data_IF_764285226523
#
_entry.id   IF_764285226523
#
_cell.length_a   1.000
_cell.length_b   1.000
_cell.length_c   1.000
_cell.angle_alpha   90.00
_cell.angle_beta   90.00
_cell.angle_gamma   90.00
#
_symmetry.space_group_name_H-M   'P 1'
#
loop_
_entity.id
_entity.type
_entity.pdbx_description
1 polymer ?
#
# COMPACT_ATOMS: atom_id res chain seq x y z
N UNK A 1 41.05 2.05 13.15
CA UNK A 1 39.44 1.72 12.40
C UNK A 1 38.65 2.41 12.36
N UNK A 2 38.59 3.53 12.02
CA UNK A 2 37.27 4.72 11.61
C UNK A 2 36.26 3.93 11.09
N UNK A 3 35.07 3.79 12.24
CA UNK A 3 33.93 3.07 11.92
C UNK A 3 33.23 3.71 10.26
N UNK A 4 33.11 3.26 9.00
CA UNK A 4 32.24 3.31 8.34
C UNK A 4 31.22 3.59 9.14
N UNK A 5 30.89 4.75 8.83
CA UNK A 5 29.34 5.03 9.64
C UNK A 5 28.34 4.60 8.24
N UNK A 6 27.80 3.53 8.46
CA UNK A 6 26.95 3.17 7.78
C UNK A 6 25.48 4.14 7.23
N UNK A 7 25.71 4.53 6.46
CA UNK A 7 25.00 5.95 5.56
C UNK A 7 23.62 5.18 5.91
N UNK A 8 22.73 6.49 6.63
CA UNK A 8 21.87 6.26 6.78
C UNK A 8 20.65 6.52 5.58
N UNK A 9 19.54 5.12 6.15
CA UNK A 9 18.82 5.66 5.12
C UNK A 9 17.25 6.19 5.37
N UNK A 10 16.43 7.22 4.96
CA UNK A 10 15.25 7.87 5.59
C UNK A 10 14.36 7.07 5.02
N UNK A 11 13.10 6.31 6.30
CA UNK A 11 12.17 6.16 5.77
C UNK A 11 11.32 7.23 6.23
N UNK A 12 10.30 7.66 5.46
CA UNK A 12 8.98 8.10 5.56
C UNK A 12 7.52 6.79 5.90
N UNK A 13 7.25 6.61 7.09
CA UNK A 13 6.36 5.27 7.46
C UNK A 13 4.96 6.06 7.85
N UNK A 14 3.65 5.87 6.64
CA UNK A 14 2.27 6.49 7.39
C UNK A 14 1.70 5.63 7.64
N UNK A 15 0.74 5.59 8.65
CA UNK A 15 0.21 4.45 8.97
C UNK A 15 -1.11 5.09 9.87
N UNK A 16 -2.33 5.21 9.44
CA UNK A 16 -3.33 5.84 10.21
C UNK A 16 -4.61 5.23 9.02
N UNK A 17 -5.98 6.08 10.11
CA UNK A 17 -7.21 5.35 9.17
C UNK A 17 -7.82 5.16 9.98
N UNK A 18 -9.04 4.75 9.57
CA UNK A 18 -10.13 3.42 10.11
C UNK A 18 -10.20 2.30 9.70
N UNK A 19 -10.96 1.70 10.23
CA UNK A 19 -11.72 -0.03 9.93
C UNK A 19 -10.65 -1.03 9.80
N UNK A 20 -9.16 -0.81 10.46
CA UNK A 20 -8.26 -1.81 9.96
C UNK A 20 -7.51 -1.40 11.40
N UNK A 21 -6.64 -2.73 11.73
CA UNK A 21 -6.24 -2.68 13.16
C UNK A 21 -4.59 -2.23 12.45
N UNK A 22 -4.82 -0.85 12.65
CA UNK A 22 -3.80 0.18 11.86
C UNK A 22 -2.33 -0.54 12.95
N UNK A 23 -2.64 -0.43 14.31
CA UNK A 23 -1.61 -1.23 15.52
C UNK A 23 -0.53 -1.73 14.94
N UNK A 24 -1.32 -2.81 14.60
CA UNK A 24 -1.20 -4.20 14.48
C UNK A 24 -0.10 -4.62 12.90
N UNK A 25 -0.46 -3.89 12.00
CA UNK A 25 -0.03 -3.62 10.79
C UNK A 25 1.23 -2.51 10.31
N UNK A 26 0.90 -1.97 11.66
CA UNK A 26 2.15 -0.69 12.05
C UNK A 26 3.40 -1.58 13.05
N UNK A 27 3.06 -2.46 14.03
CA UNK A 27 4.18 -2.73 14.50
C UNK A 27 4.88 -4.08 13.10
N UNK A 28 4.34 -4.71 12.55
CA UNK A 28 4.59 -5.63 11.72
C UNK A 28 5.86 -5.23 10.52
N UNK A 29 5.05 -4.33 10.26
CA UNK A 29 5.71 -3.33 9.31
C UNK A 29 7.07 -3.08 10.13
N UNK A 30 6.90 -2.05 11.00
CA UNK A 30 8.51 -1.96 11.74
C UNK A 30 9.26 -2.79 12.01
N UNK A 31 9.24 -3.53 12.66
CA UNK A 31 9.64 -5.14 12.48
C UNK A 31 10.22 -5.17 11.80
N UNK A 32 9.83 -5.69 10.26
CA UNK A 32 10.46 -5.70 9.11
C UNK A 32 11.57 -4.25 8.92
N UNK A 33 11.22 -3.47 8.53
CA UNK A 33 12.08 -2.11 8.32
C UNK A 33 13.38 -2.04 9.66
N UNK A 34 12.98 -2.20 10.60
CA UNK A 34 14.00 -2.74 11.42
C UNK A 34 15.47 -3.57 11.47
N UNK A 35 14.94 -4.53 10.33
CA UNK A 35 15.86 -5.52 10.04
C UNK A 35 16.97 -5.17 9.56
N UNK A 36 17.40 -3.85 9.28
CA UNK A 36 18.15 -2.97 8.53
C UNK A 36 18.78 -1.58 9.19
N UNK A 37 19.47 -2.19 10.10
CA UNK A 37 19.80 -1.00 11.49
C UNK A 37 20.37 0.49 10.03
N UNK A 38 20.83 0.47 9.08
CA UNK A 38 20.64 2.14 8.45
C UNK A 38 19.67 2.73 8.30
N UNK A 39 18.34 1.94 8.34
CA UNK A 39 17.37 2.80 8.55
C UNK A 39 16.53 2.89 9.05
N UNK A 40 16.50 5.05 9.42
CA UNK A 40 15.40 5.56 10.01
C UNK A 40 14.59 5.57 9.95
N UNK A 41 13.22 4.90 10.50
CA UNK A 41 12.41 5.34 10.30
C UNK A 41 11.54 6.44 11.22
N UNK A 42 10.08 7.47 10.54
CA UNK A 42 9.62 8.08 10.85
C UNK A 42 8.19 8.07 10.83
N UNK A 43 7.40 7.84 11.40
CA UNK A 43 5.93 7.51 11.92
C UNK A 43 5.06 8.55 11.56
N UNK A 44 4.29 8.52 10.41
CA UNK A 44 2.80 9.91 10.92
C UNK A 44 1.66 8.59 10.99
N UNK A 45 0.30 9.38 11.12
CA UNK A 45 -0.74 9.21 11.09
C UNK A 45 -1.43 9.36 9.57
N UNK A 46 -1.46 10.56 9.25
CA UNK A 46 -1.62 11.35 8.25
C UNK A 46 -0.41 11.56 7.48
N UNK A 47 -1.30 12.22 5.87
CA UNK A 47 -0.27 12.60 5.04
C UNK A 47 0.43 13.74 4.97
N UNK A 48 -0.55 14.95 5.43
CA UNK A 48 -0.06 16.25 5.48
C UNK A 48 1.28 16.28 6.69
N UNK A 49 0.90 15.68 7.80
CA UNK A 49 1.97 16.05 8.84
C UNK A 49 3.08 15.30 8.27
N UNK A 50 2.81 13.72 7.34
CA UNK A 50 4.06 13.09 6.84
C UNK A 50 5.05 14.02 5.64
N UNK A 51 4.20 15.14 5.30
CA UNK A 51 4.85 15.67 4.06
C UNK A 51 5.69 16.51 4.92
N UNK A 52 5.93 16.99 5.98
CA UNK A 52 6.87 18.07 6.55
C UNK A 52 8.36 16.78 6.16
N UNK A 53 8.14 15.61 6.43
CA UNK A 53 9.47 14.91 6.30
C UNK A 53 10.14 14.45 4.99
N UNK A 54 9.15 14.85 3.76
CA UNK A 54 9.53 14.15 2.45
C UNK A 54 10.79 14.63 2.14
N UNK A 55 11.01 15.81 2.36
CA UNK A 55 12.28 16.12 1.87
C UNK A 55 13.75 15.82 2.11
N UNK A 56 13.71 15.00 3.50
CA UNK A 56 14.71 14.25 3.60
C UNK A 56 14.38 12.39 3.68
N UNK A 57 13.47 12.33 3.22
CA UNK A 57 12.71 10.98 2.79
C UNK A 57 13.85 10.02 1.41
N UNK A 58 14.14 9.08 1.96
CA UNK A 58 14.75 8.24 0.96
C UNK A 58 13.90 7.52 0.12
N UNK A 59 12.86 6.64 0.68
CA UNK A 59 11.58 6.07 0.24
C UNK A 59 10.08 6.56 1.41
N UNK A 60 9.07 5.93 0.81
CA UNK A 60 7.73 5.97 1.46
C UNK A 60 7.48 4.69 1.41
N UNK A 61 6.41 4.45 2.96
CA UNK A 61 5.90 3.46 2.95
C UNK A 61 4.54 3.34 3.71
N UNK A 62 3.41 3.05 3.22
CA UNK A 62 2.01 3.56 3.26
C UNK A 62 1.23 2.36 3.93
N UNK A 63 0.66 2.02 5.01
CA UNK A 63 -0.71 1.60 5.17
C UNK A 63 -1.98 2.35 6.01
N UNK A 64 -2.43 2.89 5.65
CA UNK A 64 -3.74 3.60 5.33
C UNK A 64 -5.12 3.13 4.94
N UNK A 65 -6.28 3.71 5.53
CA UNK A 65 -7.11 3.28 5.22
C UNK A 65 -8.19 4.72 5.14
N UNK A 66 -8.68 5.26 4.51
CA UNK A 66 -9.64 6.53 4.83
C UNK A 66 -9.03 7.42 4.88
N UNK A 67 -7.66 7.60 4.85
CA UNK A 67 -7.08 9.29 5.04
C UNK A 67 -7.08 9.74 3.85
N UNK A 68 -7.39 11.18 3.98
CA UNK A 68 -7.61 12.13 2.79
C UNK A 68 -6.23 12.84 3.04
N UNK A 69 -5.85 13.51 1.79
CA UNK A 69 -4.30 14.89 2.50
C UNK A 69 -5.11 16.25 1.33
N UNK A 70 -4.62 17.28 1.85
CA UNK A 70 -4.51 18.55 1.02
C UNK A 70 -3.93 18.13 -0.20
N UNK A 71 -4.19 19.15 -1.27
CA UNK A 71 -4.25 19.49 -2.38
C UNK A 71 -2.67 19.95 -2.99
N UNK A 72 -2.10 20.67 -1.93
CA UNK A 72 -0.63 20.86 -1.85
C UNK A 72 -0.03 18.79 -1.43
N UNK A 73 -0.17 18.79 -0.37
CA UNK A 73 0.23 17.59 -0.11
C UNK A 73 0.43 16.43 -1.28
N UNK A 74 -0.86 16.33 -2.08
CA UNK A 74 -1.01 15.20 -3.16
C UNK A 74 0.40 15.65 -4.11
N UNK A 75 0.03 17.02 -4.41
CA UNK A 75 1.19 17.71 -5.34
C UNK A 75 2.56 17.12 -5.14
N UNK A 76 2.85 17.19 -3.27
CA UNK A 76 4.30 17.08 -3.09
C UNK A 76 4.67 15.37 -2.88
N UNK A 77 3.79 14.41 -2.63
CA UNK A 77 3.77 13.26 -3.33
C UNK A 77 4.25 12.99 -4.18
N UNK A 78 3.32 13.39 -5.39
CA UNK A 78 3.65 12.98 -6.62
C UNK A 78 4.99 13.47 -7.30
N UNK A 79 5.52 14.95 -6.76
CA UNK A 79 7.04 15.31 -6.77
C UNK A 79 7.88 14.51 -6.03
N UNK A 80 7.67 13.70 -5.05
CA UNK A 80 8.19 12.93 -4.34
C UNK A 80 8.97 11.65 -5.42
N UNK A 81 7.72 11.16 -5.62
CA UNK A 81 7.82 9.81 -6.31
C UNK A 81 8.57 10.53 -8.04
N UNK A 82 7.99 11.17 -8.40
CA UNK A 82 8.38 11.79 -9.85
C UNK A 82 10.10 12.35 -10.11
N UNK A 83 10.18 12.69 -8.80
CA UNK A 83 11.56 12.86 -8.16
C UNK A 83 12.82 11.90 -8.72
N UNK A 84 12.14 10.89 -8.52
CA UNK A 84 13.07 9.70 -8.64
C UNK A 84 13.40 8.75 -7.41
N UNK A 85 12.65 8.77 -6.72
CA UNK A 85 12.27 8.59 -5.14
C UNK A 85 10.85 7.62 -4.97
N UNK A 86 10.92 5.75 -4.01
CA UNK A 86 10.28 5.49 -4.06
C UNK A 86 9.26 5.16 -3.58
N UNK A 87 7.83 4.95 -4.08
CA UNK A 87 6.63 4.34 -2.64
C UNK A 87 6.15 3.33 -2.60
N UNK A 88 6.22 2.60 -1.33
CA UNK A 88 5.67 1.62 -1.34
C UNK A 88 4.43 1.24 -0.46
N UNK A 89 3.10 1.29 -1.28
CA UNK A 89 2.00 1.39 -0.66
C UNK A 89 1.13 0.21 -0.30
N UNK A 90 0.43 0.28 0.52
CA UNK A 90 0.05 -1.40 1.17
C UNK A 90 -1.51 -1.24 1.45
N UNK A 91 -2.35 -1.96 0.81
CA UNK A 91 -3.72 -2.54 1.79
C UNK A 91 -4.89 -1.19 1.09
N UNK A 92 -5.41 -0.74 1.97
CA UNK A 92 -6.13 0.37 1.99
C UNK A 92 -5.43 1.73 1.62
N UNK A 93 -4.56 2.19 1.19
CA UNK A 93 -3.91 3.36 0.60
C UNK A 93 -4.64 3.61 -0.02
N UNK A 94 -5.20 3.26 -0.90
CA UNK A 94 -5.97 4.16 -2.38
C UNK A 94 -7.31 3.82 -1.81
N UNK A 95 -7.73 3.72 -0.65
CA UNK A 95 -9.26 3.47 0.18
C UNK A 95 -9.73 4.81 0.34
N UNK A 96 -10.53 5.58 -0.17
CA UNK A 96 -11.13 6.81 0.74
C UNK A 96 -12.57 6.50 0.58
N UNK A 97 -13.53 6.44 1.43
CA UNK A 97 -14.79 5.68 1.75
C UNK A 97 -15.57 6.65 2.09
N UNK A 98 -17.28 6.87 1.84
CA UNK A 98 -18.34 7.73 2.01
C UNK A 98 -19.32 6.24 2.63
N UNK A 99 -19.57 6.43 3.91
CA UNK A 99 -21.28 5.60 4.47
C UNK A 99 -22.23 6.46 4.18
N UNK A 100 -22.84 6.16 3.05
CA UNK A 100 -24.26 6.53 2.64
C UNK A 100 -25.51 5.97 3.58
N UNK A 101 -25.96 6.43 4.11
CA UNK A 101 -27.46 6.33 5.28
C UNK A 101 -28.10 5.98 4.20
N UNK A 102 -29.42 4.93 4.98
CA UNK A 102 -30.80 4.71 4.31
C UNK A 102 -31.40 6.43 3.38
N UNK A 103 -30.88 7.43 3.88
CA UNK A 103 -31.44 8.59 3.41
C UNK A 103 -30.61 9.10 2.26
N UNK A 104 -29.82 8.79 2.37
CA UNK A 104 -28.56 9.26 0.67
C UNK A 104 -28.92 8.16 -0.53
N UNK A 105 -29.75 7.04 0.04
CA UNK A 105 -29.90 6.00 -1.05
C UNK A 105 -31.40 5.96 -1.89
N UNK A 106 -31.42 5.91 -2.88
CA UNK A 106 -32.84 5.48 -3.21
C UNK A 106 -33.84 4.74 -2.84
N UNK A 107 -33.00 3.44 -2.34
CA UNK A 107 -33.90 2.50 -1.79
C UNK A 107 -33.89 2.47 -0.03
N UNK A 108 -33.27 3.12 0.22
CA UNK A 108 -32.95 3.48 1.96
C UNK A 108 -31.91 1.73 2.74
N UNK A 109 -31.25 2.28 1.60
CA UNK A 109 -29.98 0.51 1.99
C UNK A 109 -28.82 1.26 2.45
N UNK A 110 -28.02 0.64 3.43
CA UNK A 110 -26.58 1.12 3.62
C UNK A 110 -25.49 1.05 2.26
N UNK A 111 -24.97 1.64 1.97
CA UNK A 111 -24.22 1.63 0.87
C UNK A 111 -22.86 2.34 0.87
N UNK A 112 -21.74 1.38 0.87
CA UNK A 112 -20.37 2.18 1.21
C UNK A 112 -20.28 3.18 -0.75
N UNK A 113 -19.75 4.22 -1.17
CA UNK A 113 -19.04 4.83 -2.22
C UNK A 113 -17.27 5.24 -1.87
N UNK A 114 -17.22 5.08 -3.14
CA UNK A 114 -15.43 5.33 -3.31
C UNK A 114 -15.39 6.40 -3.83
N UNK A 115 -15.81 8.07 -3.10
CA UNK A 115 -15.73 9.17 -3.74
C UNK A 115 -14.31 9.39 -4.50
N UNK A 116 -14.45 10.14 -5.74
CA UNK A 116 -13.06 10.58 -6.61
C UNK A 116 -12.65 11.82 -6.19
N UNK A 117 -12.42 11.89 -4.64
CA UNK A 117 -12.02 12.91 -4.22
C UNK A 117 -10.63 13.32 -3.78
N UNK A 118 -9.52 12.71 -4.18
CA UNK A 118 -8.35 12.24 -4.52
C UNK A 118 -7.26 12.12 -5.80
N UNK A 119 -8.11 12.94 -6.77
CA UNK A 119 -7.54 12.21 -7.49
C UNK A 119 -6.10 12.59 -8.30
N UNK A 120 -5.35 13.54 -7.79
CA UNK A 120 -3.78 13.40 -8.11
C UNK A 120 -3.00 12.23 -6.95
N UNK A 121 -3.82 11.87 -5.94
CA UNK A 121 -3.33 10.64 -5.10
C UNK A 121 -3.74 9.37 -5.85
N UNK A 122 -4.38 9.46 -6.18
CA UNK A 122 -4.89 8.42 -6.90
C UNK A 122 -4.24 7.76 -8.26
N UNK A 123 -3.95 9.00 -9.16
CA UNK A 123 -2.99 8.92 -10.00
C UNK A 123 -1.68 8.51 -9.96
N UNK A 124 -1.33 9.00 -8.83
CA UNK A 124 0.06 8.68 -8.30
C UNK A 124 -0.14 7.29 -7.95
N UNK A 125 -0.90 6.93 -7.30
CA UNK A 125 -0.46 5.63 -6.90
C UNK A 125 -1.05 4.30 -8.13
N UNK A 126 -1.56 4.82 -8.90
CA UNK A 126 -2.04 4.33 -10.52
C UNK A 126 -3.35 3.31 -10.03
N UNK A 127 -4.01 3.78 -8.85
CA UNK A 127 -5.42 3.19 -8.62
C UNK A 127 -5.91 4.04 -7.45
N UNK A 128 -7.28 3.23 -7.69
CA UNK A 128 -8.34 3.86 -6.54
C UNK A 128 -8.99 2.52 -6.30
N UNK A 129 -9.17 2.32 -4.98
CA UNK A 129 -10.31 1.07 -4.72
C UNK A 129 -11.85 1.84 -4.76
N UNK A 130 -12.40 0.75 -5.22
CA UNK A 130 -14.11 0.88 -5.39
C UNK A 130 -14.80 0.21 -4.73
N UNK A 131 -14.61 -1.27 -4.60
CA UNK A 131 -15.58 -2.01 -3.82
C UNK A 131 -14.68 -3.81 -3.59
N UNK A 132 -15.08 -3.91 -2.48
CA UNK A 132 -14.77 -5.61 -2.73
C UNK A 132 -15.91 -6.48 -2.06
N UNK A 133 -15.72 -7.88 -2.85
CA UNK A 133 -16.89 -8.89 -2.26
C UNK A 133 -16.05 -8.97 -0.53
N UNK A 134 -17.00 -10.09 0.02
CA UNK A 134 -16.96 -10.21 1.60
C UNK A 134 -15.85 -11.13 1.61
N UNK A 135 -14.92 -10.77 2.42
CA UNK A 135 -13.52 -11.49 3.41
C UNK A 135 -13.79 -12.91 2.83
N UNK A 136 -13.03 -13.44 1.81
CA UNK A 136 -13.52 -14.95 1.59
C UNK A 136 -12.04 -15.16 0.77
N UNK A 137 -11.61 -16.55 0.62
CA UNK A 137 -10.56 -17.28 0.32
C UNK A 137 -10.52 -17.21 -1.18
N UNK A 138 -9.28 -16.64 -2.01
CA UNK A 138 -9.35 -16.33 -3.56
C UNK A 138 -7.91 -16.92 -3.56
N UNK A 139 -7.91 -16.82 -5.32
CA UNK A 139 -6.19 -17.57 -5.77
C UNK A 139 -5.79 -16.08 -6.08
N UNK A 140 -4.33 -16.14 -6.04
CA UNK A 140 -3.33 -15.04 -6.30
C UNK A 140 -2.60 -15.83 -7.73
N UNK A 141 -2.76 -15.51 -8.72
CA UNK A 141 -2.05 -15.82 -10.11
C UNK A 141 -0.79 -14.98 -10.18
N UNK A 142 0.32 -15.47 -10.62
CA UNK A 142 1.76 -14.96 -10.60
C UNK A 142 1.31 -14.80 -12.47
N UNK A 143 1.79 -13.38 -12.71
CA UNK A 143 1.93 -12.88 -13.99
C UNK A 143 2.73 -12.81 -14.62
N UNK A 144 4.12 -12.86 -13.96
CA UNK A 144 5.72 -12.53 -14.07
C UNK A 144 6.49 -13.43 -13.11
N UNK A 145 6.61 -14.43 -13.27
CA UNK A 145 7.68 -15.41 -12.38
C UNK A 145 9.12 -15.13 -12.65
N UNK A 146 9.48 -14.48 -13.85
CA UNK A 146 10.88 -14.27 -13.44
C UNK A 146 10.70 -12.81 -12.75
N UNK A 147 10.33 -12.07 -12.79
CA UNK A 147 10.12 -10.62 -11.64
C UNK A 147 10.79 -10.73 -10.62
N UNK A 148 12.06 -10.16 -10.00
CA UNK A 148 12.32 -10.20 -8.72
C UNK A 148 11.71 -10.55 -7.52
N UNK A 149 10.54 -9.36 -7.82
CA UNK A 149 10.02 -9.34 -6.12
C UNK A 149 9.16 -10.54 -6.00
N UNK A 150 9.30 -11.68 -7.07
CA UNK A 150 8.35 -12.80 -6.90
C UNK A 150 9.06 -13.96 -7.15
N UNK A 151 10.13 -14.24 -7.30
CA UNK A 151 11.22 -15.12 -7.32
C UNK A 151 10.92 -16.33 -6.39
N UNK A 152 10.82 -17.31 -7.24
CA UNK A 152 10.52 -18.55 -5.94
C UNK A 152 9.20 -18.29 -5.70
N UNK A 153 8.10 -17.33 -6.13
CA UNK A 153 6.53 -17.50 -5.42
C UNK A 153 5.44 -17.59 -6.47
N UNK A 154 5.34 -19.26 -6.08
CA UNK A 154 4.11 -19.99 -6.67
C UNK A 154 2.71 -19.23 -6.12
N UNK A 155 1.66 -19.73 -7.59
CA UNK A 155 0.29 -18.98 -7.52
C UNK A 155 -0.03 -19.67 -5.60
N UNK A 156 -0.70 -18.92 -5.27
CA UNK A 156 -1.24 -19.37 -3.95
C UNK A 156 -2.93 -19.13 -3.29
N UNK A 157 -3.13 -19.73 -2.23
CA UNK A 157 -4.83 -18.91 -2.11
C UNK A 157 -4.26 -18.16 -0.45
N UNK A 158 -5.29 -17.01 -0.48
CA UNK A 158 -5.57 -15.91 0.78
C UNK A 158 -6.63 -15.68 1.27
N UNK A 159 -6.93 -15.69 2.33
CA UNK A 159 -8.14 -15.25 2.35
C UNK A 159 -7.84 -14.03 2.95
N UNK A 160 -8.59 -13.03 1.88
CA UNK A 160 -8.41 -11.14 2.32
C UNK A 160 -9.36 -10.54 1.64
N UNK A 161 -9.47 -9.10 1.86
CA UNK A 161 -10.14 -8.31 0.85
C UNK A 161 -9.87 -8.03 -0.50
N UNK A 162 -10.69 -8.70 -1.80
CA UNK A 162 -10.15 -8.37 -2.81
C UNK A 162 -10.86 -7.22 -3.14
N UNK A 163 -10.15 -6.45 -3.66
CA UNK A 163 -9.40 -4.92 -3.74
C UNK A 163 -9.98 -4.95 -5.57
N UNK A 164 -11.50 -4.68 -5.75
CA UNK A 164 -11.24 -4.12 -7.29
C UNK A 164 -11.44 -2.88 -7.22
N UNK A 165 -10.47 -2.63 -8.28
CA UNK A 165 -9.71 -1.24 -8.71
C UNK A 165 -10.39 -0.60 -10.11
N UNK A 166 -10.21 0.69 -9.43
CA UNK A 166 -10.15 1.60 -10.90
C UNK A 166 -8.65 2.20 -10.96
N UNK A 167 -8.62 2.12 -12.30
CA UNK A 167 -6.92 1.48 -12.69
C UNK A 167 -6.41 2.93 -13.60
N UNK A 168 -5.17 3.85 -13.11
CA UNK A 168 -4.78 5.20 -13.40
C UNK A 168 -3.65 4.90 -14.07
N UNK A 169 -3.73 4.83 -15.30
CA UNK A 169 -2.49 4.81 -16.51
C UNK A 169 -2.29 3.48 -16.70
N UNK A 170 -0.99 2.85 -17.02
CA UNK A 170 -0.29 1.79 -17.31
C UNK A 170 0.46 0.84 -16.07
N UNK A 171 -0.46 -0.37 -15.68
CA UNK A 171 0.29 -0.82 -14.34
C UNK A 171 1.05 -2.16 -14.72
N UNK A 172 2.46 -1.92 -14.33
CA UNK A 172 3.00 -3.68 -14.86
C UNK A 172 2.61 -4.33 -13.80
N UNK A 173 1.91 -5.25 -13.82
CA UNK A 173 0.92 -6.02 -13.00
C UNK A 173 1.94 -7.73 -12.62
N UNK A 174 2.46 -8.13 -11.54
CA UNK A 174 3.02 -8.78 -11.12
C UNK A 174 2.55 -10.02 -10.53
N UNK A 175 1.18 -9.74 -9.86
CA UNK A 175 0.39 -10.77 -9.25
C UNK A 175 -0.80 -10.06 -9.56
N UNK A 176 -2.29 -11.14 -9.42
CA UNK A 176 -3.22 -10.78 -10.23
C UNK A 176 -3.94 -12.00 -9.23
N UNK A 177 -5.57 -11.87 -9.36
CA UNK A 177 -6.30 -12.14 -8.83
C UNK A 177 -7.66 -12.12 -10.06
N UNK A 178 -8.17 -12.79 -10.99
CA UNK A 178 -9.39 -13.32 -11.70
C UNK A 178 -10.80 -13.46 -10.71
N UNK A 179 -11.99 -12.11 -11.21
CA UNK A 179 -12.62 -12.25 -10.54
C UNK A 179 -13.34 -11.49 -11.12
N UNK A 180 -14.79 -11.77 -11.12
CA UNK A 180 -16.31 -11.49 -11.60
C UNK A 180 -17.52 -12.05 -10.63
N UNK A 181 -18.36 -10.56 -10.36
CA UNK A 181 -19.42 -11.08 -9.38
C UNK A 181 -19.85 -9.44 -8.59
N UNK A 182 -20.25 -9.82 -7.84
CA UNK A 182 -21.64 -9.08 -6.83
C UNK A 182 -19.94 -8.39 -5.76
N UNK A 183 -19.68 -7.48 -5.57
CA UNK A 183 -19.25 -6.58 -4.08
C UNK A 183 -20.57 -5.72 -3.31
N UNK A 184 -21.28 -6.91 -2.65
CA UNK A 184 -22.62 -6.33 -1.84
C UNK A 184 -21.93 -5.47 -0.86
N UNK A 185 -23.00 -4.36 -0.83
CA UNK A 185 -22.88 -2.97 -0.11
C UNK A 185 -22.20 -1.63 -0.35
N UNK A 186 -21.23 -2.21 -2.00
CA UNK A 186 -20.94 -1.36 -2.47
C UNK A 186 -21.75 -0.49 -3.65
N UNK A 187 -21.52 0.81 -3.84
CA UNK A 187 -22.79 1.75 -4.73
C UNK A 187 -22.29 0.91 -6.04
N UNK A 188 -21.02 0.73 -6.50
CA UNK A 188 -20.31 -0.01 -7.62
C UNK A 188 -20.03 -1.32 -7.21
N UNK A 189 -21.17 -2.39 -7.09
CA UNK A 189 -21.45 -3.51 -6.43
C UNK A 189 -21.11 -5.04 -7.88
N UNK A 190 -21.12 -4.36 -8.81
CA UNK A 190 -21.39 -5.35 -10.16
C UNK A 190 -20.12 -5.40 -10.86
N UNK A 191 -19.22 -6.44 -10.91
CA UNK A 191 -18.13 -6.48 -11.99
C UNK A 191 -18.06 -7.47 -12.61
N UNK A 192 -17.51 -7.70 -13.90
CA UNK A 192 -17.87 -7.95 -15.06
C UNK A 192 -16.36 -9.02 -14.70
N UNK A 193 -15.98 -10.38 -15.18
CA UNK A 193 -14.96 -11.12 -14.78
C UNK A 193 -13.64 -10.76 -15.93
N UNK A 194 -12.40 -10.33 -15.19
CA UNK A 194 -11.42 -10.03 -15.14
C UNK A 194 -10.47 -10.08 -14.40
N UNK A 195 -8.91 -9.80 -15.05
CA UNK A 195 -8.02 -9.49 -14.14
C UNK A 195 -7.86 -8.37 -12.93
N UNK A 196 -8.23 -8.60 -11.40
CA UNK A 196 -7.72 -7.75 -10.85
C UNK A 196 -5.76 -7.67 -10.18
N UNK A 197 -5.47 -6.76 -10.40
CA UNK A 197 -4.18 -5.99 -10.19
C UNK A 197 -4.17 -6.79 -8.37
N UNK A 198 -2.96 -7.19 -7.91
CA UNK A 198 -3.19 -7.65 -6.67
C UNK A 198 -1.33 -6.89 -6.26
N UNK A 199 -0.64 -7.05 -7.14
CA UNK A 199 0.77 -6.61 -7.07
C UNK A 199 1.40 -6.14 -7.97
N UNK A 200 1.74 -4.53 -8.22
CA UNK A 200 1.89 -4.14 -9.62
C UNK A 200 2.75 -3.08 -9.36
N UNK A 201 3.90 -2.40 -10.40
CA UNK A 201 4.22 -1.14 -10.72
C UNK A 201 3.78 -0.42 -11.12
N UNK A 202 3.43 0.91 -10.82
CA UNK A 202 3.46 2.29 -11.49
C UNK A 202 4.31 3.29 -11.54
N UNK A 203 4.73 4.07 -13.21
CA UNK A 203 5.72 4.49 -13.23
C UNK A 203 5.41 5.98 -13.25
N UNK A 204 5.99 6.91 -12.48
CA UNK A 204 5.33 8.19 -12.49
C UNK A 204 6.92 8.80 -12.22
N UNK A 205 6.81 9.55 -13.97
CA UNK A 205 8.24 10.43 -14.42
C UNK A 205 9.76 9.92 -14.02
N UNK A 206 10.30 9.65 -12.77
CA UNK A 206 11.78 8.71 -12.73
C UNK A 206 11.48 8.37 -11.64
N UNK A 207 10.63 7.77 -10.77
CA UNK A 207 10.32 6.66 -9.60
C UNK A 207 9.00 5.93 -10.07
N UNK A 208 8.84 5.41 -8.84
CA UNK A 208 7.88 3.81 -9.03
C UNK A 208 7.25 4.07 -7.65
N UNK A 209 5.47 3.86 -8.22
CA UNK A 209 4.67 2.84 -6.73
C UNK A 209 5.04 1.43 -6.75
N UNK A 210 5.47 1.14 -6.28
CA UNK A 210 4.75 -0.70 -5.73
C UNK A 210 3.60 -0.87 -5.02
N UNK A 211 3.09 -1.26 -5.64
CA UNK A 211 1.25 -1.41 -4.98
C UNK A 211 1.00 -2.69 -4.19
N UNK A 212 0.75 -3.07 -2.92
CA UNK A 212 0.31 -4.79 -2.54
C UNK A 212 -1.17 -4.48 -2.24
N UNK A 213 -1.95 -4.91 -2.76
CA UNK A 213 -3.48 -4.50 -1.98
C UNK A 213 -3.98 -5.54 -1.02
N UNK A 214 -3.18 -6.70 -0.67
CA UNK A 214 -3.14 -7.79 -0.20
C UNK A 214 -2.77 -7.07 1.36
N UNK A 215 -3.23 -7.58 2.88
CA UNK A 215 -3.16 -7.18 3.81
C UNK A 215 -4.09 -6.61 5.10
N UNK A 216 -5.48 -7.11 4.45
CA UNK A 216 -6.14 -6.84 5.60
C UNK A 216 -6.49 -7.40 6.94
N UNK A 217 -6.33 -6.04 7.92
CA UNK A 217 -6.43 -7.29 8.84
C UNK A 217 -7.57 -6.08 10.35
N UNK A 218 -8.27 -6.89 11.26
CA UNK A 218 -9.16 -5.99 11.75
C UNK A 218 -9.06 -6.98 13.30
N UNK A 219 -9.02 -5.75 14.30
CA UNK A 219 -9.10 -6.09 15.98
C UNK A 219 -10.56 -6.12 16.90
N UNK A 220 -11.05 -6.61 17.29
CA UNK A 220 -12.25 -6.49 18.32
C UNK A 220 -12.97 -5.26 18.25
N UNK A 221 -11.46 -4.06 18.35
CA UNK A 221 -12.37 -2.36 18.42
C UNK A 221 -12.60 -1.85 17.10
N UNK A 222 -12.03 -2.28 16.00
CA UNK A 222 -11.71 -1.02 15.10
C UNK A 222 -13.35 -1.06 14.03
N UNK A 223 -14.16 -1.51 14.74
CA UNK A 223 -15.37 -1.25 13.86
C UNK A 223 -16.31 -1.35 15.12
N UNK A 224 -16.66 -1.02 16.14
CA UNK A 224 -17.12 -1.07 17.76
C UNK A 224 -18.99 -1.08 17.62
N UNK A 225 -19.40 -0.33 16.41
CA UNK A 225 -20.73 -0.42 16.12
C UNK A 225 -21.35 -1.34 15.54
N UNK A 226 -20.11 -2.17 14.87
CA UNK A 226 -20.44 -4.05 14.16
C UNK A 226 -19.62 -4.88 14.85
N UNK A 227 -19.04 -4.91 15.79
CA UNK A 227 -19.06 -5.98 16.71
C UNK A 227 -19.58 -7.37 17.11
N UNK A 228 -20.80 -7.30 16.71
CA UNK A 228 -21.95 -8.31 16.42
C UNK A 228 -21.39 -8.95 15.11
N UNK A 229 -21.27 -8.43 13.90
CA UNK A 229 -20.79 -8.92 12.62
C UNK A 229 -19.31 -9.33 12.85
N UNK A 230 -18.65 -8.86 13.31
CA UNK A 230 -17.19 -8.91 13.05
C UNK A 230 -16.62 -9.44 14.86
N UNK A 231 -17.04 -10.40 15.50
CA UNK A 231 -16.68 -10.94 16.38
C UNK A 231 -15.24 -11.29 16.99
N UNK A 232 -14.48 -11.41 15.65
CA UNK A 232 -13.12 -11.94 15.79
C UNK A 232 -12.11 -11.52 15.26
N UNK A 233 -10.47 -11.65 15.41
CA UNK A 233 -9.68 -10.66 14.76
C UNK A 233 -9.59 -11.39 13.57
N UNK A 234 -9.60 -10.51 12.57
CA UNK A 234 -8.68 -10.81 11.08
C UNK A 234 -7.71 -10.60 11.05
N UNK A 235 -6.94 -11.61 10.90
CA UNK A 235 -5.43 -10.98 10.05
C UNK A 235 -4.76 -11.51 8.63
N UNK A 236 -5.79 -12.11 7.78
CA UNK A 236 -5.86 -12.58 6.38
C UNK A 236 -4.86 -12.60 5.98
N UNK A 237 -4.16 -11.73 4.77
CA UNK A 237 -2.69 -12.78 4.59
C UNK A 237 -1.29 -12.59 5.37
N UNK A 238 -1.83 -11.76 6.72
CA UNK A 238 -0.72 -11.72 7.23
C UNK A 238 -0.36 -13.06 8.40
N UNK A 239 -1.01 -14.12 8.34
CA UNK A 239 -0.73 -15.16 8.62
C UNK A 239 -0.08 -16.38 7.35
N UNK A 240 0.12 -15.56 6.50
CA UNK A 240 1.28 -15.84 4.91
C UNK A 240 2.13 -16.21 4.92
N UNK A 241 3.12 -17.12 5.04
CA UNK A 241 4.64 -16.95 5.03
C UNK A 241 5.04 -16.05 3.92
N UNK A 242 4.20 -16.08 2.60
CA UNK A 242 4.54 -15.54 1.03
C UNK A 242 3.75 -13.93 1.46
N UNK A 243 3.36 -13.38 2.45
CA UNK A 243 3.12 -12.11 2.18
C UNK A 243 3.99 -11.45 3.19
N UNK A 244 4.84 -12.33 3.99
CA UNK A 244 5.85 -11.16 4.30
C UNK A 244 7.54 -11.24 3.48
N UNK A 245 7.18 -12.65 2.42
CA UNK A 245 8.32 -12.15 1.83
C UNK A 245 8.11 -11.44 0.62
N UNK A 246 6.78 -10.96 0.42
CA UNK A 246 6.51 -9.65 -0.60
C UNK A 246 6.61 -8.43 -0.09
N UNK A 247 6.40 -8.46 1.66
CA UNK A 247 6.69 -7.23 2.29
C UNK A 247 8.01 -6.86 2.29
N UNK A 248 9.02 -7.83 2.41
CA UNK A 248 10.43 -7.82 2.84
C UNK A 248 10.72 -7.57 1.90
N UNK A 249 10.38 -8.29 0.23
CA UNK A 249 11.42 -8.02 -1.42
C UNK A 249 10.31 -6.34 -1.72
N UNK A 250 9.12 -6.07 -1.52
CA UNK A 250 8.88 -4.34 -1.43
C UNK A 250 9.61 -3.51 -0.81
N UNK A 251 10.13 -3.64 0.58
CA UNK A 251 10.68 -2.51 1.66
C UNK A 251 12.20 -2.94 0.68
N UNK A 252 13.16 -3.85 0.44
CA UNK A 252 14.11 -3.84 0.10
C UNK A 252 14.22 -3.40 -1.62
N UNK A 253 13.35 -3.42 -2.20
CA UNK A 253 12.98 -2.64 -3.67
C UNK A 253 12.54 -1.24 -3.42
N UNK A 254 12.13 -0.67 -2.50
CA UNK A 254 11.94 0.92 -2.14
C UNK A 254 13.57 1.49 -1.98
N UNK A 255 14.27 1.16 -1.11
CA UNK A 255 15.75 1.16 -0.69
C UNK A 255 16.69 1.50 -1.84
N UNK A 256 16.06 0.24 -3.20
CA UNK A 256 17.49 0.94 -4.51
C UNK A 256 17.76 2.18 -4.66
N UNK A 257 17.20 3.14 -4.79
CA UNK A 257 17.72 4.65 -5.05
C UNK A 257 18.88 5.07 -4.35
N UNK A 258 18.30 4.88 -2.37
CA UNK A 258 19.50 5.08 -1.57
C UNK A 258 20.46 4.85 -1.94
N UNK A 259 20.60 3.26 -2.24
CA UNK A 259 21.71 2.46 -2.04
C UNK A 259 22.65 2.97 -3.19
N UNK A 260 22.23 3.04 -4.33
CA UNK A 260 22.69 3.51 -5.69
C UNK A 260 23.55 4.79 -5.09
N UNK A 261 22.98 5.79 -4.61
CA UNK A 261 23.10 7.22 -4.36
C UNK A 261 24.11 7.11 -3.25
N UNK A 262 23.83 6.14 -2.58
CA UNK A 262 25.33 6.16 -1.59
C UNK A 262 26.76 5.23 -1.80
N UNK A 263 26.31 4.64 -2.99
CA UNK A 263 27.49 4.01 -3.76
C UNK A 263 28.02 4.39 -4.18
N UNK A 264 27.51 5.78 -4.91
CA UNK A 264 28.08 6.54 -5.76
C UNK A 264 28.97 7.22 -5.06
N UNK A 265 28.14 7.92 -3.98
CA UNK A 265 29.42 8.89 -3.07
C UNK A 265 30.39 8.47 -2.47
N UNK A 266 30.09 7.29 -2.29
CA UNK A 266 31.91 5.86 -1.56
C UNK A 266 33.04 6.21 -2.79
N UNK A 267 32.09 6.07 -3.86
CA UNK A 267 33.52 6.19 -5.00
C UNK A 267 33.82 7.56 -5.80
N UNK A 268 33.40 8.41 -5.44
CA UNK A 268 33.59 9.95 -5.62
C UNK A 268 34.82 10.13 -4.53
N UNK A 269 34.19 9.99 -3.05
CA UNK A 269 35.15 9.94 -1.87
C UNK A 269 36.39 9.26 -2.10
N UNK A 270 36.57 8.09 -2.72
CA UNK A 270 37.67 7.26 -3.03
C UNK A 270 38.46 8.12 -3.84
N UNK A 271 37.97 8.34 -4.97
CA UNK A 271 38.54 8.84 -6.34
C UNK A 271 39.40 10.76 -5.83
N UNK A 272 38.91 10.96 -4.92
CA UNK A 272 39.21 12.42 -4.22
C UNK A 272 40.54 12.03 -3.37
N UNK A 273 40.59 11.14 -2.67
CA UNK A 273 41.49 10.29 -1.31
C UNK A 273 43.02 10.25 -2.39
#
# INVERSE_FOLDING_TARGET
>A
MADEIKKRINCVFVAGGAWHDIDFARLEILKILSEDERIRTRVFEDYDTAATALDEADFLVTYTCNVTCSVSTQEKLQAFVAGGKRWYALHGTNSILRFLTPKDTQYGELLIEAPRSQPLFMETLGSQFIAHPPVAPFRVEVTQPNHPLVEGVEAFETTDELYLLETHGVLDVILHCDYGGDAKGFVEGKWEQQQHPVFYIHEVDKGQVLYLTLGHCRGHYDMPEFTDYYPTVERCAWDLPVYYTLLRRGLEWAKIPALERISAEAQEDEVKA
#
